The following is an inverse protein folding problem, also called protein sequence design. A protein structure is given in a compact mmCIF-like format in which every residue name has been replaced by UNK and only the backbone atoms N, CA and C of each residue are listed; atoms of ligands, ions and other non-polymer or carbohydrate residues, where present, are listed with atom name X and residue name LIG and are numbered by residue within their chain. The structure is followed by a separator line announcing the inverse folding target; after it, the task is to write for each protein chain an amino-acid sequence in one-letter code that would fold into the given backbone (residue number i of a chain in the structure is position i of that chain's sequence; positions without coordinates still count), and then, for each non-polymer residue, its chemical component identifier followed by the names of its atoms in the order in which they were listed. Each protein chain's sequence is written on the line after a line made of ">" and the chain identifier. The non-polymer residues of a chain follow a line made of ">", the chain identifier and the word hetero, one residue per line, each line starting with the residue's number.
data_IF_385650338188
#
_entry.id   IF_385650338188
#
_cell.length_a   1.000
_cell.length_b   1.000
_cell.length_c   1.000
_cell.angle_alpha   90.00
_cell.angle_beta   90.00
_cell.angle_gamma   90.00
#
_symmetry.space_group_name_H-M   'P 1'
#
loop_
_entity.id
_entity.type
_entity.pdbx_description
1 polymer ?
#
# COMPACT_ATOMS: atom_id res chain seq x y z
N UNK A 1 -1.54 16.42 8.16
CA UNK A 1 -1.87 15.54 9.18
C UNK A 1 -2.32 14.37 8.31
N UNK A 2 -1.81 12.93 8.14
CA UNK A 2 -1.99 11.74 7.82
C UNK A 2 -3.26 11.43 7.61
N UNK A 3 -4.21 11.16 6.60
CA UNK A 3 -5.46 10.07 6.50
C UNK A 3 -4.59 8.98 7.21
N UNK A 4 -6.01 8.70 8.01
CA UNK A 4 -6.53 6.74 8.26
C UNK A 4 -5.49 6.25 7.56
N UNK A 5 -6.46 6.14 5.94
CA UNK A 5 -6.05 5.57 5.12
C UNK A 5 -4.62 5.24 4.65
N UNK A 6 -3.92 6.76 4.70
CA UNK A 6 -2.81 6.91 4.19
C UNK A 6 -1.32 6.09 5.34
N UNK A 7 -1.70 6.19 6.25
CA UNK A 7 -1.18 5.12 7.61
C UNK A 7 -1.30 3.67 7.02
N UNK A 8 -2.60 3.69 7.12
CA UNK A 8 -2.73 1.82 6.98
C UNK A 8 -2.10 1.54 5.47
N UNK A 9 -2.10 2.06 4.52
CA UNK A 9 -1.46 1.92 3.04
C UNK A 9 0.08 1.75 3.52
N UNK A 10 0.79 2.41 3.85
CA UNK A 10 1.79 2.56 4.43
C UNK A 10 2.49 2.07 5.09
N UNK A 11 1.89 1.31 6.61
CA UNK A 11 1.68 0.17 7.35
C UNK A 11 2.11 -1.09 7.07
N UNK A 12 0.86 -1.60 5.85
CA UNK A 12 0.57 -3.27 5.81
C UNK A 12 1.84 -3.79 5.12
N UNK A 13 2.57 -2.90 3.71
CA UNK A 13 3.66 -3.10 3.49
C UNK A 13 5.24 -2.92 4.19
N UNK A 14 4.85 -2.01 4.94
CA UNK A 14 6.09 -1.27 6.32
C UNK A 14 6.28 -2.18 6.83
N UNK A 15 5.70 -2.70 7.81
CA UNK A 15 5.63 -3.32 9.39
C UNK A 15 6.57 -4.50 8.65
N UNK A 16 6.07 -5.72 7.67
CA UNK A 16 6.67 -6.72 7.36
C UNK A 16 8.29 -6.65 6.77
N UNK A 17 8.25 -5.04 6.01
CA UNK A 17 9.37 -5.31 5.61
C UNK A 17 10.62 -4.51 7.25
N UNK A 18 9.97 -3.68 7.58
CA UNK A 18 10.81 -3.58 8.63
C UNK A 18 11.12 -4.72 10.29
N UNK A 19 10.37 -5.76 10.04
CA UNK A 19 10.46 -7.05 10.51
C UNK A 19 11.45 -7.70 10.14
N UNK A 20 11.39 -7.59 8.31
CA UNK A 20 12.49 -8.73 8.22
C UNK A 20 13.70 -7.37 8.08
N UNK A 21 14.02 -6.30 8.10
CA UNK A 21 15.31 -5.38 8.44
C UNK A 21 15.78 -5.54 9.81
N UNK A 22 14.85 -5.85 10.65
CA UNK A 22 15.34 -5.89 11.86
C UNK A 22 15.70 -7.96 12.30
N UNK A 23 15.17 -8.53 11.90
CA UNK A 23 15.61 -9.81 11.78
C UNK A 23 17.17 -10.14 11.17
N UNK A 24 17.26 -9.47 9.99
CA UNK A 24 18.43 -9.31 9.08
C UNK A 24 19.70 -8.63 10.04
N UNK A 25 19.21 -8.37 10.73
CA UNK A 25 20.46 -6.97 11.48
C UNK A 25 20.96 -7.78 13.02
N UNK A 26 19.64 -7.64 13.52
CA UNK A 26 19.92 -8.44 14.85
C UNK A 26 19.79 -10.01 14.77
N UNK A 27 18.98 -10.79 14.35
CA UNK A 27 19.02 -12.10 14.13
C UNK A 27 20.44 -12.95 14.86
N UNK A 28 21.43 -12.51 13.89
CA UNK A 28 22.99 -13.24 14.68
C UNK A 28 23.00 -13.23 15.93
N UNK A 29 22.82 -11.56 16.17
CA UNK A 29 23.49 -11.02 17.37
C UNK A 29 22.62 -10.90 18.68
N UNK A 30 21.29 -10.89 18.48
CA UNK A 30 20.79 -10.97 19.42
C UNK A 30 19.28 -11.74 20.01
N UNK A 31 18.75 -12.19 18.74
CA UNK A 31 17.24 -12.74 18.56
C UNK A 31 18.02 -14.57 17.47
N UNK A 32 18.56 -15.28 19.06
CA UNK A 32 18.97 -16.69 18.56
C UNK A 32 17.33 -17.26 18.29
N UNK A 33 17.35 -18.14 19.01
CA UNK A 33 16.02 -18.81 18.66
C UNK A 33 14.55 -18.31 18.19
N UNK A 34 14.98 -17.12 18.79
CA UNK A 34 13.39 -15.63 18.93
C UNK A 34 13.13 -14.96 17.57
N UNK A 35 14.41 -15.36 16.66
CA UNK A 35 13.85 -14.73 15.23
C UNK A 35 12.98 -14.83 14.41
N UNK A 36 11.73 -15.55 14.91
CA UNK A 36 10.73 -15.91 14.09
C UNK A 36 9.39 -15.04 14.68
N UNK A 37 9.87 -14.76 16.01
CA UNK A 37 8.53 -13.61 16.85
C UNK A 37 8.34 -12.39 16.21
N UNK A 38 9.37 -11.60 15.81
CA UNK A 38 9.19 -10.57 14.92
C UNK A 38 8.21 -10.37 13.28
N UNK A 39 8.70 -11.34 13.35
CA UNK A 39 8.29 -12.05 11.86
C UNK A 39 6.66 -12.12 11.71
N UNK A 40 6.21 -12.97 12.59
CA UNK A 40 4.80 -13.52 13.02
C UNK A 40 3.97 -12.56 13.19
N UNK A 41 4.66 -11.48 14.64
CA UNK A 41 3.97 -10.12 14.64
C UNK A 41 3.76 -9.23 13.64
N UNK A 42 4.31 -8.87 12.99
CA UNK A 42 4.36 -7.75 11.94
C UNK A 42 3.58 -8.68 11.01
N UNK A 43 3.34 -9.63 10.50
CA UNK A 43 2.34 -10.16 9.13
C UNK A 43 0.76 -10.47 10.06
N UNK A 44 0.79 -10.44 11.40
CA UNK A 44 -0.41 -10.42 12.21
C UNK A 44 -0.49 -8.95 12.12
N UNK A 45 -0.01 -7.95 12.74
CA UNK A 45 -0.70 -6.39 12.47
C UNK A 45 -0.68 -6.19 11.42
N UNK A 46 0.02 -6.46 10.28
CA UNK A 46 -0.43 -6.23 9.21
C UNK A 46 -1.40 -6.62 8.44
N UNK A 47 -1.67 -7.66 9.06
CA UNK A 47 -3.43 -8.63 8.39
C UNK A 47 -4.56 -7.39 9.16
N UNK A 48 -4.34 -7.40 10.54
CA UNK A 48 -5.46 -6.58 11.33
C UNK A 48 -5.55 -5.16 10.55
N UNK A 49 -4.46 -4.36 9.87
CA UNK A 49 -4.79 -3.47 9.18
C UNK A 49 -4.93 -3.39 8.51
N UNK A 50 -4.91 -4.53 7.58
CA UNK A 50 -5.64 -4.80 5.75
C UNK A 50 -6.90 -4.74 5.87
N UNK A 51 -7.17 -5.78 7.26
CA UNK A 51 -9.01 -5.67 7.60
C UNK A 51 -9.80 -4.84 7.99
N UNK A 52 -8.84 -3.14 8.25
CA UNK A 52 -9.40 -2.01 8.69
C UNK A 52 -9.34 -1.40 7.54
N UNK A 53 -8.51 -1.37 6.71
CA UNK A 53 -8.50 -0.81 5.37
C UNK A 53 -9.75 -1.58 4.55
N UNK A 54 -9.97 -2.80 4.47
CA UNK A 54 -11.19 -3.05 3.93
C UNK A 54 -12.62 -2.29 4.48
N UNK A 55 -12.57 -2.56 5.74
CA UNK A 55 -13.96 -1.26 6.52
C UNK A 55 -13.80 0.16 6.16
N UNK A 56 -12.82 0.49 6.20
CA UNK A 56 -12.87 2.09 5.70
C UNK A 56 -13.15 2.07 4.79
N UNK A 57 -12.78 1.51 3.39
CA UNK A 57 -13.22 1.36 2.17
C UNK A 57 -14.75 1.33 1.73
N UNK A 58 -15.09 0.19 2.24
CA UNK A 58 -16.43 0.07 2.81
C UNK A 58 -17.37 0.97 3.17
N UNK A 59 -16.97 1.57 4.16
CA UNK A 59 -17.65 2.38 4.79
C UNK A 59 -18.22 4.15 3.91
N UNK A 60 -16.92 4.47 3.46
CA UNK A 60 -16.80 5.46 2.19
C UNK A 60 -17.52 4.79 1.02
N UNK A 61 -17.67 3.67 0.64
CA UNK A 61 -18.62 3.43 -0.82
C UNK A 61 -19.95 3.33 -0.19
N UNK A 62 -20.52 3.42 1.04
CA UNK A 62 -21.96 3.85 1.52
C UNK A 62 -22.31 5.27 0.52
N UNK A 63 -23.60 5.35 -0.37
CA UNK A 63 -23.83 6.13 -1.21
C UNK A 63 -24.51 7.51 -0.31
N UNK A 64 -23.56 9.01 -0.10
CA UNK A 64 -24.19 9.80 0.52
C UNK A 64 -25.66 9.82 -0.29
N UNK A 65 -26.40 9.68 0.19
CA UNK A 65 -27.53 10.36 -0.65
C UNK A 65 -27.54 12.50 -1.04
N UNK A 66 -26.71 12.58 -1.27
CA UNK A 66 -27.19 14.21 -1.49
C UNK A 66 -28.18 14.39 -2.64
N UNK A 67 -29.12 14.54 -1.41
CA UNK A 67 -31.19 15.19 -1.86
C UNK A 67 -30.19 16.50 -2.51
N UNK A 68 -30.71 16.53 -4.19
CA UNK A 68 -30.93 17.81 -4.98
C UNK A 68 -29.85 17.65 -5.72
N UNK A 69 -30.34 17.15 -7.19
CA UNK A 69 -30.55 17.65 -9.11
C UNK A 69 -29.06 18.48 -9.25
N UNK A 70 -28.56 17.60 -9.72
CA UNK A 70 -27.55 17.44 -11.75
C UNK A 70 -27.51 16.35 -12.03
N UNK A 71 -27.18 15.70 -12.97
CA UNK A 71 -26.51 14.41 -13.48
C UNK A 71 -25.66 14.06 -12.71
N UNK A 72 -26.86 12.56 -12.56
CA UNK A 72 -25.34 12.07 -11.66
C UNK A 72 -24.71 11.32 -12.79
N UNK A 73 -23.47 11.77 -12.44
CA UNK A 73 -22.57 10.72 -12.87
C UNK A 73 -22.35 9.19 -11.65
N UNK A 74 -22.37 8.85 -12.01
CA UNK A 74 -22.79 7.36 -11.25
C UNK A 74 -21.14 7.76 -10.92
N UNK A 75 -20.13 7.86 -9.57
CA UNK A 75 -19.57 7.36 -8.85
C UNK A 75 -19.10 5.86 -9.34
N UNK A 76 -18.42 5.02 -9.92
CA UNK A 76 -18.52 3.60 -9.68
C UNK A 76 -17.39 3.31 -9.43
N UNK A 77 -17.41 3.58 -7.92
CA UNK A 77 -16.07 2.98 -6.76
C UNK A 77 -15.66 4.06 -6.20
N UNK A 78 -15.14 3.82 -5.21
CA UNK A 78 -14.30 4.24 -4.08
C UNK A 78 -13.18 4.40 -4.75
N UNK A 79 -11.81 5.28 -5.14
CA UNK A 79 -10.82 5.47 -5.21
C UNK A 79 -10.23 6.41 -4.42
N UNK A 80 -9.26 6.15 -3.59
CA UNK A 80 -8.33 7.43 -2.91
C UNK A 80 -6.47 6.80 -3.30
N UNK A 81 -5.96 8.05 -4.18
CA UNK A 81 -4.47 8.27 -4.18
C UNK A 81 -3.63 8.92 -3.61
N UNK A 82 -2.93 8.18 -2.88
CA UNK A 82 -1.88 8.39 -1.97
C UNK A 82 -0.56 8.83 -2.98
N UNK A 83 0.00 9.60 -3.13
CA UNK A 83 1.14 10.12 -3.49
C UNK A 83 2.37 9.84 -2.66
N UNK A 84 3.43 9.15 -2.68
CA UNK A 84 4.18 9.11 -1.64
C UNK A 84 5.56 9.57 -2.18
N UNK A 85 6.19 9.75 -3.32
CA UNK A 85 7.22 10.36 -3.39
C UNK A 85 7.25 10.16 -5.50
N UNK A 86 8.36 11.08 -5.99
CA UNK A 86 8.85 11.00 -7.34
C UNK A 86 9.82 10.18 -7.67
N UNK A 87 9.85 9.11 -8.33
CA UNK A 87 10.94 8.06 -8.31
C UNK A 87 12.09 8.70 -9.48
N UNK A 88 11.24 9.10 -10.33
CA UNK A 88 12.00 9.98 -11.61
C UNK A 88 11.42 11.27 -11.99
N UNK A 89 11.98 11.98 -12.59
CA UNK A 89 11.43 13.20 -13.45
C UNK A 89 12.22 13.71 -14.48
N UNK A 90 12.41 13.55 -15.46
CA UNK A 90 13.46 14.41 -16.85
C UNK A 90 12.31 15.50 -17.86
N UNK A 91 13.24 16.16 -17.01
CA UNK A 91 12.65 17.41 -17.90
C UNK A 91 12.49 17.53 -19.46
N UNK A 92 11.89 17.80 -20.10
CA UNK A 92 12.14 18.04 -21.98
C UNK A 92 12.55 16.56 -22.30
N UNK A 93 12.10 15.55 -21.59
CA UNK A 93 12.63 14.20 -22.06
C UNK A 93 12.30 13.60 -23.67
N UNK A 94 11.12 14.41 -24.36
CA UNK A 94 10.85 14.04 -25.62
C UNK A 94 11.28 15.80 -26.56
N UNK A 95 11.85 15.39 -27.54
CA UNK A 95 12.58 16.13 -28.12
C UNK A 95 11.42 16.82 -29.13
N UNK A 96 10.71 17.74 -29.10
CA UNK A 96 9.76 18.31 -29.80
C UNK A 96 9.85 18.60 -31.32
N UNK A 97 9.80 17.80 -32.02
CA UNK A 97 9.64 17.85 -33.56
C UNK A 97 8.69 18.67 -34.08
N UNK A 98 8.07 19.53 -33.59
CA UNK A 98 6.97 20.66 -34.09
C UNK A 98 7.56 21.95 -34.57
N UNK A 99 7.98 21.75 -35.74
CA UNK A 99 8.67 23.18 -36.35
C UNK A 99 7.39 23.99 -36.10
N UNK A 100 7.53 25.51 -35.68
CA UNK A 100 6.60 26.07 -35.63
C UNK A 100 6.07 27.28 -34.34
N UNK A 101 6.36 26.29 -33.12
CA UNK A 101 5.51 27.09 -31.61
C UNK A 101 6.26 26.07 -30.69
N UNK A 102 6.71 27.36 -29.70
CA UNK A 102 7.54 27.40 -28.71
C UNK A 102 6.00 26.46 -27.70
N UNK A 103 6.10 24.70 -27.75
CA UNK A 103 5.08 24.41 -26.93
C UNK A 103 6.20 23.63 -26.26
N UNK A 104 6.21 23.56 -24.81
CA UNK A 104 6.97 22.55 -23.54
C UNK A 104 6.60 21.05 -24.41
N UNK A 105 8.44 20.93 -24.10
CA UNK A 105 8.53 19.49 -24.51
C UNK A 105 7.76 18.79 -23.12
N UNK A 106 7.28 17.81 -23.10
CA UNK A 106 5.97 17.58 -22.04
C UNK A 106 7.51 16.72 -20.71
N UNK A 107 6.87 16.27 -19.70
CA UNK A 107 8.04 16.34 -18.64
C UNK A 107 7.64 14.60 -18.48
N UNK A 108 9.05 14.04 -18.67
CA UNK A 108 8.67 12.91 -18.49
C UNK A 108 8.48 12.04 -16.81
N UNK A 109 7.81 12.01 -16.14
CA UNK A 109 7.43 11.82 -14.72
C UNK A 109 7.01 10.47 -14.22
N UNK A 110 7.78 9.36 -13.41
CA UNK A 110 7.11 8.45 -12.68
C UNK A 110 7.34 8.58 -11.11
N UNK A 111 5.80 9.09 -10.68
CA UNK A 111 5.25 9.06 -9.53
C UNK A 111 5.09 7.44 -8.75
N UNK A 112 5.59 7.44 -7.46
CA UNK A 112 5.43 6.10 -6.63
C UNK A 112 4.16 6.81 -6.08
N UNK A 113 2.58 6.10 -6.48
CA UNK A 113 1.41 6.38 -5.84
C UNK A 113 1.05 5.03 -4.98
N UNK A 114 0.20 4.92 -4.15
CA UNK A 114 -0.48 4.05 -2.99
C UNK A 114 -2.31 4.01 -3.49
N UNK A 115 -2.74 3.12 -3.99
CA UNK A 115 -3.90 3.33 -4.23
C UNK A 115 -4.78 2.71 -3.04
N UNK A 116 -5.77 2.58 -2.74
CA UNK A 116 -6.60 2.42 -2.09
C UNK A 116 -7.63 2.19 -2.87
N UNK A 117 -8.43 1.03 -3.21
CA UNK A 117 -9.94 0.59 -3.91
C UNK A 117 -10.35 -0.47 -3.34
N UNK A 118 -11.67 -1.12 -3.47
CA UNK A 118 -11.79 -2.13 -3.02
C UNK A 118 -11.24 -3.48 -3.66
N UNK A 119 -10.90 -3.90 -4.84
CA UNK A 119 -10.10 -4.87 -5.40
C UNK A 119 -8.54 -4.31 -4.50
N UNK A 120 -7.86 -3.67 -4.49
CA UNK A 120 -6.44 -3.36 -4.07
C UNK A 120 -6.59 -3.90 -2.21
N UNK A 121 -7.72 -3.39 -1.60
CA UNK A 121 -7.90 -3.77 -0.19
C UNK A 121 -8.18 -5.17 0.86
N UNK A 122 -9.23 -5.68 -0.47
CA UNK A 122 -9.19 -7.47 -0.48
C UNK A 122 -8.07 -8.09 -0.82
N UNK A 123 -7.41 -7.60 -1.56
CA UNK A 123 -6.08 -9.02 -2.31
C UNK A 123 -5.30 -8.25 -1.12
N UNK A 124 -4.82 -7.16 -0.63
CA UNK A 124 -4.15 -7.02 0.36
C UNK A 124 -4.34 -7.86 2.06
N UNK A 125 -5.64 -8.06 2.48
CA UNK A 125 -6.14 -8.55 2.95
C UNK A 125 -5.93 -10.13 3.23
N UNK A 126 -6.06 -10.51 1.76
CA UNK A 126 -6.13 -11.93 1.15
C UNK A 126 -4.79 -12.21 1.45
N UNK A 127 -3.80 -11.60 0.74
CA UNK A 127 -2.17 -11.84 0.56
C UNK A 127 -1.58 -11.47 2.35
N UNK A 128 -1.87 -10.58 3.08
CA UNK A 128 -1.31 -10.39 4.38
C UNK A 128 -2.12 -11.66 5.53
N UNK A 129 -3.27 -12.24 5.10
CA UNK A 129 -3.77 -13.57 5.96
C UNK A 129 -2.70 -14.66 5.91
N UNK A 130 -2.84 -15.23 4.32
CA UNK A 130 -2.22 -16.01 3.90
C UNK A 130 -0.43 -16.09 4.14
N UNK A 131 0.01 -15.21 4.30
CA UNK A 131 1.61 -14.98 4.90
C UNK A 131 1.68 -14.64 6.30
N UNK A 132 0.60 -14.65 6.75
CA UNK A 132 0.52 -14.47 8.69
C UNK A 132 0.81 -16.11 8.96
N UNK A 133 -0.35 -16.92 7.92
CA UNK A 133 -0.48 -18.97 8.63
C UNK A 133 0.74 -19.05 7.78
N UNK A 134 1.56 -18.87 6.79
CA UNK A 134 3.07 -19.37 6.53
C UNK A 134 3.84 -19.18 7.15
N UNK A 135 4.07 -17.80 7.80
CA UNK A 135 4.91 -17.19 9.16
C UNK A 135 4.76 -18.40 10.08
N UNK A 136 3.81 -18.87 10.51
CA UNK A 136 3.20 -19.41 11.54
C UNK A 136 3.43 -20.94 11.78
N UNK A 137 3.38 -21.33 9.95
CA UNK A 137 3.29 -22.42 10.05
C UNK A 137 5.00 -22.84 9.32
N UNK A 138 5.91 -21.81 9.08
CA UNK A 138 7.26 -21.84 9.23
C UNK A 138 8.20 -22.04 10.00
N UNK A 139 7.81 -21.27 10.96
CA UNK A 139 8.40 -21.37 12.65
C UNK A 139 8.70 -22.89 13.24
N UNK A 140 7.22 -23.50 12.98
CA UNK A 140 7.26 -24.87 13.59
C UNK A 140 7.80 -25.96 12.75
N UNK A 141 7.96 -25.40 10.91
CA UNK A 141 8.22 -26.46 10.37
C UNK A 141 9.80 -26.22 10.43
N UNK A 142 10.60 -24.99 10.27
CA UNK A 142 12.44 -24.89 10.51
C UNK A 142 12.55 -25.56 12.16
N UNK A 143 11.67 -25.77 13.19
CA UNK A 143 12.42 -26.14 14.30
C UNK A 143 12.38 -27.44 14.39
N UNK A 144 12.32 -28.18 13.51
CA UNK A 144 12.29 -29.95 13.44
C UNK A 144 13.19 -30.28 12.46
#
# INVERSE_FOLDING_TARGET
>A
MFERIDVLLMLIPGLPLLAAIVTALLGPRVLRSMSHVPVVVAFAVSFLCSLLLVFEVRDQQSPTELEGQVISTRTIGYEHLTRLWTWASIDGAYESDAVGTATDSPDFRIDITLRADALTAMMLAMVTFISSLVAIFGSGYMDG
#
